data_IF_820949505207
#
_entry.id   IF_820949505207
#
_cell.length_a   1.000
_cell.length_b   1.000
_cell.length_c   1.000
_cell.angle_alpha   90.00
_cell.angle_beta   90.00
_cell.angle_gamma   90.00
#
_symmetry.space_group_name_H-M   'P 1'
#
loop_
_entity.id
_entity.type
_entity.pdbx_description
1 polymer ?
#
# COMPACT_ATOMS: atom_id res chain seq x y z
N UNK A 1 14.84 22.01 -21.88
CA UNK A 1 15.17 21.12 -21.35
C UNK A 1 13.76 20.05 -20.99
N UNK A 2 13.41 19.05 -22.04
CA UNK A 2 12.80 18.57 -21.76
C UNK A 2 12.88 18.08 -20.43
N UNK A 3 11.56 17.85 -19.30
CA UNK A 3 11.79 17.11 -18.30
C UNK A 3 11.55 15.56 -18.75
N UNK A 4 12.60 15.03 -18.37
CA UNK A 4 12.56 13.47 -18.29
C UNK A 4 11.00 12.83 -17.41
N UNK A 5 10.70 11.81 -18.34
CA UNK A 5 9.09 11.54 -17.69
C UNK A 5 9.40 10.23 -16.37
N UNK A 6 9.14 11.70 -15.31
CA UNK A 6 9.24 11.01 -14.43
C UNK A 6 8.51 9.37 -14.34
N UNK A 7 7.37 8.89 -14.98
CA UNK A 7 6.91 7.41 -15.11
C UNK A 7 7.59 6.04 -14.97
N UNK A 8 8.75 6.21 -15.92
CA UNK A 8 9.54 5.16 -16.13
C UNK A 8 10.75 4.99 -14.32
N UNK A 9 10.89 5.80 -13.79
CA UNK A 9 11.62 6.16 -12.36
C UNK A 9 10.60 5.18 -10.96
N UNK A 10 9.04 5.74 -11.13
CA UNK A 10 8.14 5.31 -10.51
C UNK A 10 7.88 4.11 -10.93
N UNK A 11 7.38 3.31 -12.37
CA UNK A 11 7.54 1.95 -12.59
C UNK A 11 8.60 0.94 -11.84
N UNK A 12 9.96 2.01 -12.10
CA UNK A 12 11.52 1.10 -11.61
C UNK A 12 11.04 0.71 -9.99
N UNK A 13 10.45 1.76 -9.25
CA UNK A 13 10.64 1.46 -7.87
C UNK A 13 9.04 0.33 -7.91
N UNK A 14 7.77 0.42 -8.27
CA UNK A 14 6.81 -0.58 -8.01
C UNK A 14 7.63 -1.42 -8.18
N UNK A 15 8.26 -1.82 -9.32
CA UNK A 15 8.83 -3.19 -10.06
C UNK A 15 9.69 -3.84 -8.66
N UNK A 16 10.50 -2.96 -8.24
CA UNK A 16 11.49 -3.47 -7.27
C UNK A 16 10.26 -3.47 -5.98
N UNK A 17 9.31 -2.79 -5.58
CA UNK A 17 8.74 -3.10 -4.50
C UNK A 17 7.59 -4.13 -4.33
N UNK A 18 7.53 -4.45 -5.82
CA UNK A 18 6.62 -5.83 -6.35
C UNK A 18 6.97 -7.39 -5.92
N UNK A 19 8.79 -6.93 -6.73
CA UNK A 19 9.53 -7.97 -6.35
C UNK A 19 9.91 -8.68 -4.51
N UNK A 20 10.38 -7.15 -3.71
CA UNK A 20 9.95 -7.54 -2.51
C UNK A 20 9.04 -8.45 -1.71
N UNK A 21 8.07 -7.58 -1.95
CA UNK A 21 6.52 -7.93 -1.75
C UNK A 21 6.34 -9.57 -2.17
N UNK A 22 6.55 -10.14 -3.57
CA UNK A 22 6.63 -11.42 -3.85
C UNK A 22 7.93 -12.22 -3.13
N UNK A 23 8.40 -12.03 -2.90
CA UNK A 23 9.58 -12.85 -1.48
C UNK A 23 8.57 -12.49 -0.31
N UNK A 24 8.70 -11.70 0.05
CA UNK A 24 7.48 -11.88 1.25
C UNK A 24 6.24 -12.63 1.43
N UNK A 25 5.84 -12.74 0.55
CA UNK A 25 4.39 -13.58 0.45
C UNK A 25 4.80 -15.31 0.05
N UNK A 26 6.29 -15.60 -0.30
CA UNK A 26 6.66 -16.75 -0.87
C UNK A 26 6.64 -17.12 0.83
N UNK A 27 7.72 -16.14 1.73
CA UNK A 27 8.40 -17.12 2.90
C UNK A 27 7.22 -16.73 3.97
N UNK A 28 5.92 -16.19 3.69
CA UNK A 28 4.65 -16.00 4.27
C UNK A 28 3.87 -16.93 4.33
N UNK A 29 3.61 -17.83 2.99
CA UNK A 29 3.16 -19.10 2.34
C UNK A 29 3.90 -20.14 3.05
N UNK A 30 5.56 -20.11 3.11
CA UNK A 30 6.29 -21.51 3.80
C UNK A 30 5.90 -21.35 5.55
N UNK A 31 5.66 -20.77 5.91
CA UNK A 31 5.82 -20.36 7.27
C UNK A 31 4.39 -20.84 7.93
N UNK A 32 3.22 -20.98 6.89
CA UNK A 32 2.06 -20.88 6.69
C UNK A 32 1.78 -22.47 7.03
N UNK A 33 2.41 -23.30 5.95
CA UNK A 33 2.70 -24.70 5.65
C UNK A 33 3.38 -25.56 7.01
N UNK A 34 5.00 -24.64 7.71
CA UNK A 34 5.50 -25.23 8.76
C UNK A 34 5.08 -24.47 10.11
N UNK A 35 3.91 -24.98 10.66
CA UNK A 35 3.64 -24.09 11.71
C UNK A 35 4.75 -24.28 12.89
N UNK A 36 5.74 -25.41 13.19
CA UNK A 36 6.29 -26.23 14.04
C UNK A 36 7.89 -25.28 13.60
N UNK A 37 8.84 -24.70 12.61
CA UNK A 37 9.34 -24.30 12.64
C UNK A 37 9.74 -22.63 12.83
N UNK A 38 8.11 -22.12 13.21
CA UNK A 38 8.05 -20.54 12.65
C UNK A 38 8.10 -19.90 14.31
N UNK A 39 8.51 -18.77 14.82
CA UNK A 39 8.41 -18.62 15.26
C UNK A 39 6.64 -17.63 15.13
N UNK A 40 6.27 -17.61 17.05
CA UNK A 40 4.95 -16.54 16.52
C UNK A 40 4.98 -14.84 15.99
N UNK A 41 6.37 -14.48 16.40
CA UNK A 41 6.54 -12.73 16.04
C UNK A 41 7.50 -12.91 14.66
N UNK A 42 7.79 -13.96 13.71
CA UNK A 42 8.19 -14.31 12.61
C UNK A 42 6.86 -13.96 11.76
N UNK A 43 5.83 -14.86 12.11
CA UNK A 43 4.40 -14.66 11.20
C UNK A 43 3.61 -13.18 11.34
N UNK A 44 3.55 -12.85 12.41
CA UNK A 44 3.07 -11.71 12.89
C UNK A 44 3.91 -10.41 11.91
N UNK A 45 5.45 -10.47 12.59
CA UNK A 45 5.78 -9.25 11.29
C UNK A 45 6.05 -9.66 9.82
N UNK A 46 6.11 -10.73 9.04
CA UNK A 46 5.99 -11.11 7.76
C UNK A 46 4.88 -10.84 7.64
N UNK A 47 4.12 -10.89 7.85
CA UNK A 47 2.35 -10.76 7.49
C UNK A 47 2.08 -9.43 7.37
N UNK A 48 2.36 -8.71 8.56
CA UNK A 48 2.14 -6.94 8.45
C UNK A 48 2.75 -6.13 7.65
N UNK A 49 4.35 -6.72 7.68
CA UNK A 49 5.30 -6.37 6.68
C UNK A 49 4.97 -6.41 4.80
N UNK A 50 4.20 -7.54 4.91
CA UNK A 50 4.16 -7.90 3.74
C UNK A 50 2.26 -7.35 3.15
N UNK A 51 1.48 -6.74 4.23
CA UNK A 51 0.45 -5.89 4.09
C UNK A 51 0.74 -4.32 3.67
N UNK A 52 1.66 -3.88 4.59
CA UNK A 52 2.63 -2.43 4.15
C UNK A 52 2.90 -2.35 2.98
N UNK A 53 3.53 -3.53 2.16
CA UNK A 53 4.52 -3.51 1.26
C UNK A 53 2.97 -3.41 0.39
N UNK A 54 2.22 -4.32 0.10
CA UNK A 54 1.17 -4.07 -0.24
C UNK A 54 0.34 -3.13 -0.82
N UNK A 55 0.08 -1.96 0.72
CA UNK A 55 -0.80 -1.07 0.33
C UNK A 55 0.32 -0.18 -0.35
N UNK A 56 1.33 0.26 0.00
CA UNK A 56 2.14 1.06 -0.65
C UNK A 56 2.15 1.18 -2.22
N UNK A 57 2.56 -0.28 -2.67
CA UNK A 57 2.40 -0.64 -4.49
C UNK A 57 0.62 0.23 -4.58
N UNK A 58 -0.14 -0.54 -3.53
CA UNK A 58 -1.37 0.01 -4.50
C UNK A 58 -1.62 1.53 -4.78
N UNK A 59 -1.01 2.37 -3.16
CA UNK A 59 -1.08 3.86 -3.66
C UNK A 59 -0.11 4.37 -4.68
N UNK A 60 0.76 3.58 -5.21
CA UNK A 60 1.56 4.20 -6.78
C UNK A 60 1.33 4.11 -7.48
N UNK A 61 0.70 2.66 -7.62
CA UNK A 61 -0.58 2.44 -8.99
C UNK A 61 -1.82 2.97 -9.19
N UNK A 62 -2.62 4.03 -7.95
CA UNK A 62 -3.20 4.39 -8.41
C UNK A 62 -2.44 6.42 -8.61
N UNK A 63 -2.00 6.82 -8.29
CA UNK A 63 -0.74 8.17 -8.68
C UNK A 63 -0.47 7.76 -9.93
N UNK A 64 -0.19 6.65 -10.57
CA UNK A 64 0.15 6.22 -11.89
C UNK A 64 -0.77 6.40 -13.13
N UNK A 65 -2.12 5.75 -12.26
CA UNK A 65 -3.20 5.46 -13.07
C UNK A 65 -4.16 6.79 -13.48
N UNK A 66 -4.13 7.57 -12.16
CA UNK A 66 -3.95 9.21 -12.33
C UNK A 66 -3.47 9.86 -13.40
N UNK A 67 -1.85 9.34 -13.95
CA UNK A 67 -1.44 10.19 -14.26
C UNK A 67 -1.40 9.30 -16.15
N UNK A 68 -1.70 8.13 -16.37
CA UNK A 68 -2.29 8.60 -17.50
C UNK A 68 -3.80 8.88 -18.06
N UNK A 69 -4.85 8.67 -17.18
CA UNK A 69 -6.09 9.83 -17.21
C UNK A 69 -5.64 10.82 -17.36
N UNK A 70 -4.90 11.94 -16.63
CA UNK A 70 -4.25 13.23 -17.19
C UNK A 70 -3.56 13.29 -18.85
N UNK A 71 -2.91 12.24 -18.80
CA UNK A 71 -2.13 12.23 -20.55
C UNK A 71 -3.28 11.95 -21.58
N UNK A 72 -4.15 10.96 -21.24
CA UNK A 72 -5.72 10.97 -22.29
C UNK A 72 -6.35 12.01 -22.20
N UNK A 73 -6.36 12.61 -20.98
CA UNK A 73 -7.69 14.11 -21.35
C UNK A 73 -6.31 15.45 -22.19
N UNK A 74 -5.02 15.28 -22.20
CA UNK A 74 -4.60 16.18 -23.02
C UNK A 74 -3.61 15.59 -23.95
N UNK A 75 -3.76 15.10 -25.11
CA UNK A 75 -2.31 14.30 -25.51
C UNK A 75 -1.77 15.64 -26.50
N UNK A 76 -2.25 16.53 -26.58
CA UNK A 76 -1.45 17.59 -27.56
C UNK A 76 -0.31 17.94 -26.81
N UNK A 77 -0.09 17.94 -24.83
CA UNK A 77 0.79 18.57 -24.17
C UNK A 77 1.10 17.99 -23.96
N UNK A 78 1.31 16.43 -23.94
CA UNK A 78 1.86 14.98 -23.49
C UNK A 78 2.86 14.62 -24.30
N UNK A 79 2.22 14.49 -26.21
CA UNK A 79 3.18 14.22 -27.33
C UNK A 79 3.43 12.98 -27.00
N UNK A 80 2.54 11.79 -26.44
CA UNK A 80 3.11 10.13 -25.81
C UNK A 80 1.97 9.58 -26.84
N UNK A 81 3.38 8.58 -27.67
CA UNK A 81 2.88 7.38 -28.46
C UNK A 81 2.12 6.58 -27.80
N UNK A 82 0.84 6.21 -28.80
CA UNK A 82 -0.01 5.39 -28.30
C UNK A 82 0.26 3.98 -27.40
N UNK A 83 0.47 3.65 -28.16
CA UNK A 83 1.69 1.94 -28.09
C UNK A 83 2.59 2.10 -26.59
N UNK A 84 2.99 3.37 -26.43
CA UNK A 84 3.45 3.88 -25.01
C UNK A 84 2.36 3.55 -24.32
N UNK A 85 1.46 4.66 -24.18
CA UNK A 85 0.59 4.38 -23.56
C UNK A 85 -0.68 3.15 -22.95
N UNK A 86 -0.75 2.33 -24.25
CA UNK A 86 -0.99 0.91 -24.14
C UNK A 86 -0.38 0.00 -23.06
N UNK A 87 1.53 0.44 -23.20
CA UNK A 87 2.52 -0.35 -22.04
C UNK A 87 2.31 -0.22 -20.98
N UNK A 88 1.53 1.08 -20.70
CA UNK A 88 2.08 1.95 -19.46
C UNK A 88 0.64 1.00 -18.49
N UNK A 89 -0.56 0.95 -19.36
CA UNK A 89 -1.81 0.83 -18.85
C UNK A 89 -1.96 -0.88 -18.56
N UNK A 90 -0.98 -1.42 -19.39
CA UNK A 90 -1.19 -2.78 -19.18
C UNK A 90 0.33 -3.26 -18.08
N UNK A 91 1.02 -2.63 -17.82
CA UNK A 91 1.75 -2.57 -16.62
C UNK A 91 0.80 -2.17 -15.53
N UNK A 92 0.03 -1.08 -15.10
CA UNK A 92 -0.60 -1.10 -14.10
C UNK A 92 -1.63 -2.09 -13.97
N UNK A 93 -1.94 -2.37 -14.91
CA UNK A 93 -3.08 -3.57 -14.84
C UNK A 93 -2.26 -4.92 -14.76
N UNK A 94 -1.70 -5.07 -14.99
CA UNK A 94 -0.92 -6.67 -14.66
C UNK A 94 -0.63 -6.48 -13.24
N UNK A 95 0.29 -5.17 -12.93
CA UNK A 95 0.91 -5.24 -11.66
C UNK A 95 -0.51 -5.05 -10.15
N UNK A 96 -1.93 -4.58 -10.93
CA UNK A 96 -2.82 -4.49 -9.74
C UNK A 96 -3.44 -5.89 -9.52
N UNK A 97 -2.87 -7.10 -10.35
CA UNK A 97 -3.90 -8.34 -10.65
C UNK A 97 -3.11 -9.16 -9.90
N UNK A 98 -1.57 -9.17 -9.98
CA UNK A 98 -0.64 -9.31 -9.04
C UNK A 98 -0.34 -8.90 -7.56
N UNK A 99 -1.35 -7.89 -7.33
CA UNK A 99 -0.85 -7.49 -5.71
C UNK A 99 -2.32 -7.71 -5.43
N UNK A 100 -3.41 -7.82 -6.25
CA UNK A 100 -5.18 -8.25 -5.40
C UNK A 100 -4.64 -10.12 -5.48
N UNK A 101 -3.74 -11.08 -6.13
CA UNK A 101 -3.97 -12.56 -6.03
C UNK A 101 -2.79 -12.35 -4.35
N UNK A 102 -2.29 -12.05 -4.41
CA UNK A 102 -1.45 -11.71 -2.79
C UNK A 102 -2.39 -11.66 -1.55
N UNK A 103 -3.27 -10.59 -2.05
CA UNK A 103 -3.96 -10.00 -1.06
C UNK A 103 -4.89 -11.22 -0.86
N UNK A 104 -5.56 -11.66 -1.65
CA UNK A 104 -6.87 -12.91 -1.75
C UNK A 104 -6.03 -14.34 -0.99
N UNK A 105 -4.69 -14.71 -1.42
CA UNK A 105 -4.19 -15.49 -0.29
C UNK A 105 -4.04 -14.98 0.88
N UNK A 106 -4.24 -13.69 1.26
CA UNK A 106 -3.67 -13.54 2.83
C UNK A 106 -5.25 -13.32 3.65
N UNK A 107 -6.20 -13.79 2.85
CA UNK A 107 -7.54 -13.47 3.36
C UNK A 107 -8.00 -14.70 3.32
N UNK A 108 -7.65 -15.66 2.48
CA UNK A 108 -8.06 -17.33 2.15
C UNK A 108 -7.35 -18.16 2.90
N UNK A 109 -6.07 -17.80 4.15
CA UNK A 109 -5.24 -18.89 4.59
C UNK A 109 -5.77 -19.66 6.16
N UNK A 110 -6.94 -19.21 6.86
CA UNK A 110 -7.75 -19.81 8.18
C UNK A 110 -8.42 -20.72 7.41
N UNK A 111 -8.90 -21.06 5.75
CA UNK A 111 -10.04 -22.05 6.03
C UNK A 111 -9.36 -22.90 5.48
N UNK A 112 -8.02 -23.08 4.84
CA UNK A 112 -7.05 -24.27 4.54
C UNK A 112 -6.46 -25.10 5.67
N UNK A 113 -5.97 -24.33 6.47
CA UNK A 113 -5.47 -25.32 7.47
C UNK A 113 -6.33 -26.05 8.72
N UNK A 114 -7.30 -25.59 8.59
CA UNK A 114 -8.17 -26.16 9.80
C UNK A 114 -9.56 -27.17 9.04
N UNK A 115 -9.77 -26.77 7.97
CA UNK A 115 -10.01 -27.85 7.37
C UNK A 115 -8.82 -29.42 7.00
N UNK A 116 -7.98 -29.19 6.92
CA UNK A 116 -7.39 -29.92 6.60
C UNK A 116 -6.74 -31.19 7.58
N UNK A 117 -6.18 -30.04 8.95
CA UNK A 117 -7.00 -31.36 10.12
C UNK A 117 -7.77 -31.98 10.41
N UNK A 118 -8.99 -31.24 10.39
CA UNK A 118 -10.26 -31.84 10.34
C UNK A 118 -10.38 -33.31 9.63
N UNK A 119 -9.78 -33.27 8.09
CA UNK A 119 -10.08 -34.56 7.64
C UNK A 119 -9.20 -35.49 7.68
N UNK A 120 -8.11 -35.59 8.25
CA UNK A 120 -6.94 -36.49 8.56
C UNK A 120 -7.39 -37.39 10.07
N UNK A 121 -8.00 -36.51 10.99
CA UNK A 121 -8.61 -36.77 12.15
C UNK A 121 -9.53 -38.05 12.13
N UNK A 122 -10.50 -37.62 11.06
CA UNK A 122 -11.70 -38.84 11.08
C UNK A 122 -11.55 -39.71 10.29
N UNK A 123 -10.11 -40.05 9.57
CA UNK A 123 -9.99 -41.14 8.95
C UNK A 123 -9.44 -42.67 9.56
N UNK A 124 -8.71 -41.68 10.94
CA UNK A 124 -8.30 -42.87 11.62
C UNK A 124 -9.07 -43.23 12.41
N UNK A 125 -10.49 -43.13 13.47
CA UNK A 125 -11.31 -43.51 14.17
C UNK A 125 -12.25 -45.47 13.90
N UNK A 126 -11.44 -46.37 14.35
CA UNK A 126 -12.13 -47.12 14.60
C UNK A 126 -13.23 -48.21 13.83
N UNK A 127 -12.68 -49.53 13.22
CA UNK A 127 -13.32 -50.50 12.72
C UNK A 127 -13.12 -51.77 13.38
N UNK A 128 -14.38 -52.03 14.71
CA UNK A 128 -14.11 -52.96 15.57
C UNK A 128 -15.30 -53.88 15.67
N UNK A 129 -15.42 -54.92 15.40
CA UNK A 129 -16.33 -56.28 15.69
C UNK A 129 -17.51 -56.84 16.27
N UNK A 130 -17.78 -57.44 15.76
CA UNK A 130 -18.95 -58.37 16.31
C UNK A 130 -20.65 -58.58 17.03
N UNK A 131 -21.19 -59.27 16.56
CA UNK A 131 -22.80 -59.55 16.86
C UNK A 131 -23.09 -60.51 17.81
N UNK A 132 -24.00 -61.09 18.21
CA UNK A 132 -25.57 -61.68 17.08
C UNK A 132 -26.65 -61.64 18.20
N UNK A 133 -27.55 -62.00 16.72
CA UNK A 133 -29.42 -62.45 17.11
C UNK A 133 -29.77 -62.53 18.31
N UNK A 134 -31.49 -62.33 17.91
CA UNK A 134 -32.24 -62.89 18.20
C UNK A 134 -33.74 -62.55 18.71
N UNK A 135 -35.24 -63.09 18.21
CA UNK A 135 -36.26 -63.09 17.87
C UNK A 135 -37.29 -62.14 18.84
N UNK A 136 -38.47 -61.88 18.26
CA UNK A 136 -39.47 -61.03 18.08
C UNK A 136 -40.41 -61.28 19.28
N UNK A 137 -40.67 -60.47 20.61
CA UNK A 137 -41.67 -59.98 21.24
C UNK A 137 -42.00 -58.69 22.05
N UNK A 138 -43.69 -58.82 22.34
CA UNK A 138 -43.79 -57.07 22.44
C UNK A 138 -43.27 -56.14 23.42
N UNK A 139 -42.22 -56.51 24.17
CA UNK A 139 -41.06 -55.95 24.36
C UNK A 139 -40.15 -54.91 23.71
N UNK A 140 -40.64 -55.12 22.09
CA UNK A 140 -39.65 -54.37 21.06
C UNK A 140 -40.35 -52.52 21.39
N UNK A 141 -41.28 -52.26 21.50
CA UNK A 141 -41.44 -50.88 21.44
C UNK A 141 -40.76 -50.29 22.71
N UNK A 142 -41.48 -50.59 24.20
CA UNK A 142 -40.57 -50.04 25.02
C UNK A 142 -39.12 -50.06 25.07
N UNK A 143 -38.47 -51.19 24.62
CA UNK A 143 -37.02 -51.08 24.56
C UNK A 143 -36.69 -50.07 23.11
N UNK A 144 -37.60 -50.05 21.94
CA UNK A 144 -36.89 -48.88 21.25
C UNK A 144 -37.19 -47.50 22.00
N UNK A 145 -38.15 -47.52 22.56
CA UNK A 145 -38.26 -45.94 23.01
C UNK A 145 -37.36 -45.37 23.85
N UNK A 146 -37.04 -46.38 25.09
CA UNK A 146 -35.52 -46.38 25.79
C UNK A 146 -34.38 -45.66 24.97
N UNK A 147 -33.89 -47.20 23.77
CA UNK A 147 -32.78 -46.68 23.01
C UNK A 147 -33.12 -45.39 21.98
N UNK A 148 -33.76 -44.95 21.68
CA UNK A 148 -34.31 -43.69 20.95
C UNK A 148 -33.77 -42.57 22.18
N UNK A 149 -34.67 -42.48 23.49
CA UNK A 149 -34.04 -41.54 24.66
C UNK A 149 -33.18 -41.58 24.75
N UNK A 150 -31.93 -42.99 24.82
CA UNK A 150 -30.33 -42.95 24.96
C UNK A 150 -29.91 -42.33 23.89
N UNK A 151 -30.25 -42.63 22.59
CA UNK A 151 -29.61 -42.01 21.67
C UNK A 151 -30.10 -40.83 21.30
N UNK A 152 -31.31 -40.39 21.45
CA UNK A 152 -31.51 -38.49 22.01
C UNK A 152 -30.51 -37.79 22.95
N UNK A 153 -30.34 -38.45 23.88
CA UNK A 153 -29.34 -37.62 24.88
C UNK A 153 -28.14 -37.67 24.41
N UNK A 154 -27.50 -38.81 23.64
CA UNK A 154 -25.80 -38.95 23.83
C UNK A 154 -25.49 -37.94 22.77
N UNK A 155 -26.76 -37.66 21.47
CA UNK A 155 -26.50 -37.01 20.28
C UNK A 155 -26.76 -35.06 20.94
N UNK A 156 -27.47 -35.16 21.95
CA UNK A 156 -27.69 -33.26 22.68
C UNK A 156 -26.54 -33.34 23.35
N UNK A 157 -25.96 -34.21 24.45
CA UNK A 157 -24.29 -34.03 24.88
C UNK A 157 -23.03 -33.87 24.14
N UNK A 158 -23.40 -34.71 22.70
CA UNK A 158 -22.17 -34.80 21.58
C UNK A 158 -22.78 -33.35 20.98
N UNK A 159 -23.87 -32.77 21.09
CA UNK A 159 -23.78 -31.52 20.20
C UNK A 159 -23.32 -30.34 21.34
N UNK A 160 -23.70 -30.77 22.30
CA UNK A 160 -23.37 -29.21 23.55
C UNK A 160 -21.97 -29.78 23.36
N UNK A 161 -21.16 -30.51 23.60
CA UNK A 161 -19.48 -30.43 23.91
C UNK A 161 -19.17 -30.13 22.46
N UNK A 162 -19.76 -29.97 21.57
CA UNK A 162 -18.97 -30.03 20.42
C UNK A 162 -19.14 -28.22 20.42
N UNK A 163 -20.32 -27.69 20.92
CA UNK A 163 -20.55 -26.32 21.13
C UNK A 163 -19.82 -25.98 21.74
N UNK A 164 -19.47 -26.21 23.00
CA UNK A 164 -18.53 -25.96 23.97
C UNK A 164 -17.31 -25.83 23.59
N UNK A 165 -16.60 -26.80 22.69
CA UNK A 165 -15.44 -26.79 21.82
C UNK A 165 -14.98 -25.42 20.71
N UNK A 166 -16.11 -24.94 20.21
CA UNK A 166 -16.35 -24.06 19.11
C UNK A 166 -16.21 -22.82 20.22
N UNK A 167 -17.14 -22.97 20.95
CA UNK A 167 -17.17 -20.96 21.98
C UNK A 167 -15.86 -20.98 22.53
N UNK A 168 -14.72 -21.82 23.03
CA UNK A 168 -13.28 -22.14 23.73
C UNK A 168 -12.41 -21.50 22.41
N UNK A 169 -13.00 -22.30 21.36
CA UNK A 169 -12.24 -21.49 20.16
C UNK A 169 -12.42 -20.06 19.52
N UNK A 170 -13.35 -19.89 19.84
CA UNK A 170 -13.99 -18.31 19.35
C UNK A 170 -13.30 -17.77 20.42
N UNK A 171 -12.89 -18.04 21.84
CA UNK A 171 -12.74 -16.77 22.93
C UNK A 171 -10.99 -16.93 22.67
N UNK A 172 -10.15 -18.02 22.37
CA UNK A 172 -8.80 -17.80 21.94
C UNK A 172 -8.53 -17.10 20.85
N UNK A 173 -9.90 -16.89 19.76
CA UNK A 173 -9.49 -15.84 18.22
C UNK A 173 -9.72 -14.71 19.25
N UNK A 174 -10.65 -14.58 20.11
CA UNK A 174 -10.54 -12.89 20.64
C UNK A 174 -10.18 -12.67 21.10
N UNK A 175 -8.91 -13.61 22.12
CA UNK A 175 -7.51 -13.09 22.85
C UNK A 175 -6.53 -12.90 21.97
N UNK A 176 -6.79 -13.28 21.14
CA UNK A 176 -5.38 -13.37 19.90
C UNK A 176 -5.55 -11.97 19.01
N UNK A 177 -6.96 -11.82 18.84
CA UNK A 177 -7.50 -10.34 17.93
C UNK A 177 -7.15 -9.66 19.16
N UNK A 178 -7.50 -9.78 20.28
CA UNK A 178 -7.12 -8.57 21.31
C UNK A 178 -5.57 -8.22 21.51
N UNK A 179 -4.93 -9.08 21.82
CA UNK A 179 -3.11 -8.88 21.73
C UNK A 179 -3.24 -8.28 19.76
N UNK A 180 -3.45 -8.24 19.14
CA UNK A 180 -3.35 -7.36 17.96
C UNK A 180 -4.03 -5.94 18.30
N UNK A 181 -5.30 -5.93 19.05
CA UNK A 181 -5.34 -4.20 18.96
C UNK A 181 -4.37 -3.64 20.08
N UNK A 182 -4.05 -4.32 20.99
CA UNK A 182 -3.05 -4.23 22.28
C UNK A 182 -1.45 -3.23 21.46
N UNK A 183 -0.99 -4.59 20.39
CA UNK A 183 0.08 -4.16 19.28
C UNK A 183 -0.29 -2.73 18.02
N UNK A 184 -1.44 -2.93 17.55
CA UNK A 184 -1.93 -1.83 17.23
C UNK A 184 -2.23 -0.41 17.79
N UNK A 185 -2.74 -0.13 19.23
CA UNK A 185 -2.46 0.85 19.88
C UNK A 185 -1.41 1.26 20.42
N UNK A 186 -0.30 0.03 20.58
CA UNK A 186 1.07 0.75 20.56
C UNK A 186 1.92 1.49 19.66
N UNK A 187 1.72 0.87 18.47
CA UNK A 187 2.12 1.19 17.00
C UNK A 187 1.61 2.33 16.50
N UNK A 188 -0.10 2.57 16.73
CA UNK A 188 -0.78 3.71 16.55
C UNK A 188 -0.19 5.15 17.46
N UNK A 189 0.02 4.87 18.64
CA UNK A 189 0.91 5.88 19.76
C UNK A 189 2.37 6.25 19.10
N UNK A 190 3.14 5.36 18.40
CA UNK A 190 4.44 5.43 17.80
C UNK A 190 4.12 6.31 16.40
N UNK A 191 3.12 6.34 15.84
CA UNK A 191 3.00 6.92 14.25
C UNK A 191 2.47 8.48 14.80
N UNK A 192 1.41 8.32 16.06
CA UNK A 192 1.09 9.39 16.24
C UNK A 192 1.86 10.65 16.52
N UNK A 193 3.37 10.07 17.70
CA UNK A 193 4.52 11.03 17.97
C UNK A 193 5.39 10.99 16.90
N UNK A 194 5.49 10.11 15.52
CA UNK A 194 6.57 10.27 14.37
C UNK A 194 5.44 11.50 13.61
N UNK A 195 4.05 11.26 13.63
CA UNK A 195 3.54 12.71 12.85
C UNK A 195 3.59 13.96 13.47
N UNK A 196 3.40 13.68 15.45
CA UNK A 196 3.66 15.22 15.43
C UNK A 196 5.10 15.64 14.71
N UNK A 197 6.11 14.63 15.37
CA UNK A 197 7.74 15.20 15.51
C UNK A 197 7.74 15.52 13.97
N UNK A 198 7.26 14.87 13.04
CA UNK A 198 6.97 15.50 11.22
C UNK A 198 6.30 17.11 11.32
N UNK A 199 4.96 17.12 11.80
CA UNK A 199 4.49 18.52 11.81
C UNK A 199 5.11 19.26 12.37
N UNK A 200 6.35 19.32 13.61
CA UNK A 200 7.14 20.70 13.86
C UNK A 200 8.38 20.68 12.73
N UNK A 201 9.04 19.41 12.27
CA UNK A 201 9.72 19.92 11.34
C UNK A 201 9.21 20.33 9.88
N UNK A 202 7.81 20.23 9.73
CA UNK A 202 7.25 20.81 8.04
C UNK A 202 7.04 22.20 9.11
N UNK A 203 6.65 22.57 9.99
CA UNK A 203 7.04 23.75 10.35
C UNK A 203 8.03 24.48 9.90
N UNK A 204 9.01 23.93 10.61
CA UNK A 204 10.15 24.42 10.29
C UNK A 204 10.80 24.33 9.09
N UNK A 205 10.76 23.06 8.22
CA UNK A 205 10.42 23.46 6.97
C UNK A 205 10.03 24.72 6.10
N UNK A 206 8.69 25.00 6.45
CA UNK A 206 7.78 25.96 6.15
C UNK A 206 8.36 27.68 6.53
N UNK A 207 9.11 27.54 7.75
CA UNK A 207 9.76 28.82 8.11
C UNK A 207 11.25 29.26 7.40
N UNK A 208 12.15 27.93 7.08
CA UNK A 208 12.83 27.94 5.74
C UNK A 208 12.72 28.74 4.48
N UNK A 209 11.09 27.67 4.17
CA UNK A 209 10.61 28.28 2.61
C UNK A 209 10.26 29.62 3.10
N UNK A 210 9.90 29.74 3.77
CA UNK A 210 9.64 31.70 4.21
C UNK A 210 10.48 32.84 4.11
N UNK A 211 12.05 31.83 4.77
CA UNK A 211 13.42 32.69 4.77
C UNK A 211 14.04 33.05 3.27
N UNK A 212 13.56 31.64 2.36
CA UNK A 212 14.12 31.65 1.02
C UNK A 212 13.10 32.38 0.28
N UNK A 213 11.75 32.69 0.17
CA UNK A 213 10.81 33.33 -0.53
C UNK A 213 11.03 34.78 -0.30
N UNK A 214 11.50 35.47 1.11
CA UNK A 214 11.98 36.70 1.35
C UNK A 214 13.56 37.04 1.02
N UNK A 215 14.39 35.74 0.64
CA UNK A 215 15.74 35.63 -0.07
C UNK A 215 15.24 36.17 -1.71
N UNK A 216 14.24 35.42 -2.16
CA UNK A 216 13.81 35.54 -3.77
C UNK A 216 13.62 36.67 -3.71
N UNK A 217 12.68 37.82 -3.12
CA UNK A 217 11.76 38.76 -3.06
C UNK A 217 13.09 40.04 -3.43
N UNK A 218 13.77 39.65 -2.31
CA UNK A 218 14.68 40.60 -2.46
C UNK A 218 16.10 40.52 -3.48
N UNK A 219 16.48 39.63 -4.19
CA UNK A 219 16.74 39.26 -5.33
C UNK A 219 16.40 39.86 -6.41
N UNK A 220 14.89 39.53 -6.75
CA UNK A 220 14.28 40.35 -7.74
C UNK A 220 13.90 41.67 -7.84
N UNK A 221 13.79 42.42 -6.46
CA UNK A 221 13.96 44.01 -6.04
C UNK A 221 15.11 44.35 -6.71
N UNK A 222 16.46 43.71 -6.47
CA UNK A 222 17.83 44.06 -7.10
C UNK A 222 17.45 43.88 -8.73
N UNK A 223 17.44 42.78 -8.98
CA UNK A 223 16.91 42.51 -10.62
C UNK A 223 16.15 43.72 -11.34
N UNK A 224 14.88 44.02 -10.44
CA UNK A 224 14.55 45.47 -11.17
C UNK A 224 15.09 46.53 -11.43
N UNK A 225 15.82 46.62 -10.07
CA UNK A 225 16.81 47.66 -9.66
C UNK A 225 17.70 47.71 -10.73
N UNK A 226 18.34 46.78 -10.99
CA UNK A 226 19.69 46.75 -12.24
C UNK A 226 18.79 46.85 -13.26
N UNK A 227 17.56 46.25 -13.71
CA UNK A 227 17.12 46.24 -14.87
C UNK A 227 16.45 48.06 -14.84
N UNK A 228 16.34 48.54 -14.27
CA UNK A 228 15.95 49.94 -14.39
C UNK A 228 17.37 51.08 -14.12
N UNK A 229 18.44 50.17 -13.59
CA UNK A 229 19.55 51.30 -13.33
C UNK A 229 20.30 51.11 -14.48
N UNK A 230 20.14 50.16 -15.52
CA UNK A 230 20.72 50.49 -16.76
C UNK A 230 19.79 51.70 -17.60
N UNK A 231 20.80 52.70 -17.18
CA UNK A 231 20.39 53.96 -16.98
C UNK A 231 20.19 55.09 -18.50
N UNK A 232 18.86 54.26 -19.18
CA UNK A 232 18.98 54.79 -20.46
C UNK A 232 19.28 56.20 -20.26
N UNK A 233 18.54 57.05 -19.13
CA UNK A 233 19.00 58.59 -19.58
C UNK A 233 20.08 59.04 -19.80
N UNK A 234 21.20 58.45 -18.98
CA UNK A 234 22.22 58.96 -18.82
C UNK A 234 22.91 58.18 -20.64
N UNK A 235 23.06 56.98 -20.38
CA UNK A 235 23.95 56.49 -22.09
C UNK A 235 22.81 57.72 -23.23
N UNK A 236 21.63 57.60 -23.00
CA UNK A 236 21.10 58.29 -23.99
C UNK A 236 21.55 59.46 -23.96
N UNK A 237 21.47 60.59 -23.11
CA UNK A 237 22.16 61.79 -22.82
C UNK A 237 24.01 62.17 -23.37
N UNK A 238 24.73 60.92 -23.08
CA UNK A 238 25.69 60.77 -24.03
C UNK A 238 25.99 60.51 -25.27
N UNK A 239 24.96 59.68 -25.76
CA UNK A 239 25.42 59.70 -27.22
C UNK A 239 24.56 60.77 -27.68
N UNK A 240 23.83 61.71 -27.56
CA UNK A 240 23.15 62.82 -27.71
C UNK A 240 24.47 63.42 -28.10
N UNK A 241 25.25 64.34 -26.84
CA UNK A 241 26.16 64.79 -26.82
C UNK A 241 27.40 64.37 -27.80
N UNK A 242 27.67 62.97 -28.47
CA UNK A 242 28.80 62.48 -29.15
C UNK A 242 27.72 62.64 -30.00
N UNK A 243 27.04 62.59 -30.77
CA UNK A 243 25.59 63.00 -31.96
C UNK A 243 26.13 64.03 -32.26
N UNK A 244 26.02 65.50 -31.78
CA UNK A 244 25.92 66.77 -31.66
C UNK A 244 27.80 67.28 -31.83
N UNK A 245 28.67 66.73 -31.30
CA UNK A 245 30.27 67.17 -31.45
C UNK A 245 30.05 66.30 -33.01
N UNK A 246 29.44 65.27 -33.16
CA UNK A 246 30.13 64.84 -34.50
C UNK A 246 29.69 65.62 -35.83
N UNK A 247 28.17 66.06 -35.51
CA UNK A 247 27.50 67.06 -36.33
C UNK A 247 28.11 68.31 -36.50
N UNK A 248 28.77 69.21 -35.45
CA UNK A 248 29.82 70.15 -36.04
C UNK A 248 31.04 69.80 -36.77
N UNK A 249 31.85 68.45 -36.37
CA UNK A 249 32.95 68.29 -37.01
C UNK A 249 32.72 68.22 -38.27
N UNK A 250 31.55 67.60 -38.83
CA UNK A 250 30.72 67.42 -40.55
C UNK A 250 30.48 68.52 -40.93
N UNK A 251 30.21 69.62 -40.46
CA UNK A 251 29.79 70.90 -40.66
C UNK A 251 31.02 71.68 -41.05
N UNK A 252 32.13 72.07 -40.07
CA UNK A 252 33.16 72.61 -40.39
C UNK A 252 34.14 71.85 -41.25
N UNK A 253 33.92 70.45 -41.60
CA UNK A 253 34.56 69.71 -43.07
C UNK A 253 33.47 70.02 -44.20
N UNK A 254 32.44 70.09 -44.24
CA UNK A 254 31.78 70.96 -45.20
C UNK A 254 32.05 72.14 -45.86
N UNK A 255 32.25 73.31 -44.69
CA UNK A 255 32.77 74.53 -44.58
C UNK A 255 34.45 75.00 -44.98
N UNK A 256 34.82 74.01 -44.36
CA UNK A 256 36.22 74.42 -44.91
C UNK A 256 37.11 73.49 -46.18
#
# INVERSE_FOLDING_TARGET
>A
MSMEDPFFVVKGEVQKAVNTAQGLHQRWMELLQDPGGASKEEVDWTTNELRNSLRSIEWDLEDLDETISIVEANPKKFNLDVMELAKRKAFITSTKQTVREMKDHMTTPMAITVSERKNRQTLMGDGGSRGPIWQPSADKYTRLDRELQTANSQFIEEQHSQQQLIAEQQDEQLELVSGTIGVLKNMSQRIGQELDEQAVMLDDFSHEMDSTQSRLDNVMKKLAKVSHMTSDRRQWCAIGILLAILFVVIILLIVL
#
